data_IF_453783794051
#
_entry.id   IF_453783794051
#
_cell.length_a   1.000
_cell.length_b   1.000
_cell.length_c   1.000
_cell.angle_alpha   90.00
_cell.angle_beta   90.00
_cell.angle_gamma   90.00
#
_symmetry.space_group_name_H-M   'P 1'
#
loop_
_entity.id
_entity.type
_entity.pdbx_description
1 polymer ?
#
# COMPACT_ATOMS: atom_id res chain seq x y z
N UNK A 1 -9.67 13.61 13.02
CA UNK A 1 -9.64 13.95 11.60
C UNK A 1 -8.14 13.52 10.99
N UNK A 2 -7.40 14.24 11.12
CA UNK A 2 -5.92 12.97 10.97
C UNK A 2 -5.95 11.60 10.58
N UNK A 3 -6.27 11.23 11.57
CA UNK A 3 -6.51 9.75 11.42
C UNK A 3 -6.90 9.74 9.79
N UNK A 4 -8.44 9.50 9.82
CA UNK A 4 -9.26 9.45 8.92
C UNK A 4 -8.65 9.58 7.60
N UNK A 5 -8.20 10.88 7.07
CA UNK A 5 -7.06 11.53 6.03
C UNK A 5 -6.17 10.18 5.82
N UNK A 6 -5.60 9.83 6.60
CA UNK A 6 -4.22 8.91 6.20
C UNK A 6 -5.06 7.33 5.82
N UNK A 7 -5.62 6.91 6.73
CA UNK A 7 -6.26 5.50 6.36
C UNK A 7 -7.06 5.67 4.84
N UNK A 8 -7.71 6.95 4.59
CA UNK A 8 -8.10 7.93 3.40
C UNK A 8 -6.92 7.63 1.92
N UNK A 9 -5.66 7.83 2.20
CA UNK A 9 -4.79 7.83 1.83
C UNK A 9 -4.14 6.86 0.64
N UNK A 10 -4.07 5.74 1.94
CA UNK A 10 -3.92 4.58 2.01
C UNK A 10 -3.94 3.45 0.78
N UNK A 11 -5.47 4.12 0.01
CA UNK A 11 -6.00 3.93 -1.16
C UNK A 11 -5.40 4.13 -2.60
N UNK A 12 -4.52 5.34 -2.48
CA UNK A 12 -3.52 5.96 -3.75
C UNK A 12 -2.21 4.89 -3.44
N UNK A 13 -2.12 4.79 -1.96
CA UNK A 13 -0.36 3.48 -2.34
C UNK A 13 -1.02 2.47 -2.87
N UNK A 14 -2.15 1.98 -2.25
CA UNK A 14 -2.54 0.75 -3.24
C UNK A 14 -2.63 0.50 -4.78
N UNK A 15 -2.98 1.43 -5.05
CA UNK A 15 -3.34 1.91 -6.46
C UNK A 15 -1.78 2.12 -7.56
N UNK A 16 -0.99 2.59 -6.67
CA UNK A 16 0.81 2.74 -7.06
C UNK A 16 1.26 1.90 -6.82
N UNK A 17 1.00 0.80 -6.02
CA UNK A 17 1.58 -0.70 -5.89
C UNK A 17 1.40 -1.13 -7.34
N UNK A 18 -0.36 -1.87 -7.65
CA UNK A 18 -0.55 -2.23 -8.69
C UNK A 18 0.08 -1.91 -9.87
N UNK A 19 -0.20 -0.72 -9.95
CA UNK A 19 0.61 0.54 -11.17
C UNK A 19 2.16 -0.01 -11.63
N UNK A 20 3.02 -0.10 -10.10
CA UNK A 20 4.40 0.09 -10.58
C UNK A 20 4.40 -1.98 -10.84
N UNK A 21 3.58 -2.44 -10.34
CA UNK A 21 3.38 -4.30 -10.72
C UNK A 21 3.41 -4.62 -12.06
N UNK A 22 2.09 -3.90 -12.55
CA UNK A 22 2.16 -4.22 -13.76
C UNK A 22 2.88 -3.54 -15.01
N UNK A 23 3.70 -2.38 -14.52
CA UNK A 23 4.66 -1.94 -15.31
C UNK A 23 6.21 -2.99 -15.14
N UNK A 24 6.47 -3.24 -13.96
CA UNK A 24 7.24 -4.42 -13.74
C UNK A 24 7.36 -5.11 -14.32
N UNK A 25 6.06 -6.15 -14.82
CA UNK A 25 6.00 -7.72 -14.95
C UNK A 25 5.71 -7.07 -16.48
N UNK A 26 5.47 -5.95 -17.15
CA UNK A 26 5.44 -5.26 -18.53
C UNK A 26 7.09 -5.33 -19.26
N UNK A 27 7.81 -4.25 -18.23
CA UNK A 27 9.65 -4.19 -18.68
C UNK A 27 10.34 -6.01 -18.45
N UNK A 28 9.60 -6.60 -17.75
CA UNK A 28 10.55 -8.18 -17.92
C UNK A 28 10.10 -8.98 -19.34
N UNK A 29 9.04 -8.98 -19.34
CA UNK A 29 7.54 -9.47 -20.49
C UNK A 29 9.03 -8.96 -22.11
N UNK A 30 9.04 -7.76 -22.09
CA UNK A 30 9.44 -7.20 -22.99
C UNK A 30 11.32 -7.51 -23.33
N UNK A 31 11.73 -7.40 -22.02
CA UNK A 31 13.47 -7.52 -21.90
C UNK A 31 13.56 -8.51 -20.81
N UNK A 32 13.57 -9.62 -20.60
CA UNK A 32 14.47 -10.66 -19.97
C UNK A 32 15.68 -10.08 -18.96
N UNK A 33 16.72 -9.28 -19.59
CA UNK A 33 17.70 -8.18 -18.94
C UNK A 33 17.69 -7.71 -18.06
N UNK A 34 15.60 -7.34 -17.90
CA UNK A 34 15.41 -6.44 -16.93
C UNK A 34 15.08 -6.89 -15.71
N UNK A 35 15.33 -8.45 -15.54
CA UNK A 35 14.09 -8.78 -14.49
C UNK A 35 15.07 -8.63 -13.13
N UNK A 36 16.27 -8.96 -12.67
CA UNK A 36 16.54 -8.41 -11.46
C UNK A 36 15.96 -6.99 -11.02
N UNK A 37 16.34 -6.17 -11.80
CA UNK A 37 16.06 -4.13 -11.46
C UNK A 37 14.42 -4.50 -10.74
N UNK A 38 13.69 -4.63 -12.14
CA UNK A 38 12.07 -5.06 -11.91
C UNK A 38 11.83 -5.81 -10.52
N UNK A 39 12.58 -6.77 -10.52
CA UNK A 39 12.43 -7.62 -8.70
C UNK A 39 12.49 -6.43 -7.77
N UNK A 40 13.40 -6.00 -8.05
CA UNK A 40 13.98 -4.61 -6.57
C UNK A 40 12.78 -4.08 -6.76
N UNK A 41 11.70 -2.94 -8.14
CA UNK A 41 11.06 -2.32 -7.46
C UNK A 41 9.60 -3.23 -7.54
N UNK A 42 9.22 -4.06 -7.73
CA UNK A 42 8.35 -4.84 -6.82
C UNK A 42 8.39 -4.90 -5.25
N UNK A 43 9.69 -5.27 -4.68
CA UNK A 43 9.98 -5.05 -3.36
C UNK A 43 10.29 -3.88 -2.60
N UNK A 44 10.59 -2.81 -3.28
CA UNK A 44 10.51 -1.82 -2.88
C UNK A 44 8.86 -1.10 -3.11
N UNK A 45 8.10 -1.54 -3.63
CA UNK A 45 6.46 -1.03 -3.77
C UNK A 45 6.02 -1.87 -2.59
N UNK A 46 6.29 -3.21 -2.56
CA UNK A 46 5.47 -3.74 -1.53
C UNK A 46 5.72 -3.47 -0.51
N UNK A 47 7.19 -3.12 0.00
CA UNK A 47 7.75 -2.39 1.17
C UNK A 47 7.07 -1.21 1.80
N UNK A 48 6.86 -0.40 0.44
CA UNK A 48 5.97 0.79 0.56
C UNK A 48 4.24 0.97 1.21
N UNK A 49 3.70 -0.33 0.44
CA UNK A 49 2.40 -0.63 0.68
C UNK A 49 2.65 -0.68 2.30
N UNK A 50 3.42 -1.69 2.78
CA UNK A 50 3.58 -2.45 4.31
C UNK A 50 3.60 -1.50 5.23
N UNK A 51 4.37 -0.23 5.03
CA UNK A 51 4.47 1.29 5.71
C UNK A 51 3.06 1.57 5.94
N UNK A 52 2.52 1.97 4.52
CA UNK A 52 0.84 2.74 4.53
C UNK A 52 0.29 2.11 5.25
N UNK A 53 -0.12 0.34 5.24
CA UNK A 53 -0.91 -0.25 5.77
C UNK A 53 -1.00 -0.31 7.37
N UNK A 54 0.75 0.01 7.81
CA UNK A 54 0.81 0.07 9.22
C UNK A 54 0.53 1.23 9.90
N UNK A 55 0.73 2.60 8.99
CA UNK A 55 0.06 3.75 9.04
C UNK A 55 -1.38 3.70 9.62
N UNK A 56 -2.09 3.21 8.68
CA UNK A 56 -3.86 2.74 8.81
C UNK A 56 -4.07 2.13 10.18
N UNK A 57 -3.23 0.90 10.14
CA UNK A 57 -3.47 0.53 11.51
C UNK A 57 -3.27 1.33 12.79
N UNK A 58 -2.49 1.88 13.10
CA UNK A 58 -1.90 2.87 13.60
C UNK A 58 -3.27 4.10 14.18
N UNK A 59 -4.03 4.62 12.65
CA UNK A 59 -4.33 5.35 13.27
C UNK A 59 -6.31 4.99 13.21
N UNK A 60 -6.62 3.67 12.85
CA UNK A 60 -7.55 3.29 13.23
C UNK A 60 -7.61 2.84 15.18
N UNK A 61 -6.43 2.55 15.48
CA UNK A 61 -5.97 2.55 16.86
C UNK A 61 -6.63 3.87 17.57
N UNK A 62 -5.83 4.59 17.07
CA UNK A 62 -6.62 6.26 17.41
C UNK A 62 -7.56 6.55 17.57
N UNK A 63 -8.24 6.39 16.52
CA UNK A 63 -10.17 6.91 16.28
C UNK A 63 -11.02 5.96 16.87
N UNK A 64 -10.25 4.40 17.34
CA UNK A 64 -10.88 3.40 18.44
C UNK A 64 -10.54 4.25 20.36
N UNK A 65 -9.50 4.42 20.54
CA UNK A 65 -8.70 5.39 21.15
C UNK A 65 -9.87 6.45 21.87
N UNK A 66 -10.46 7.27 20.96
CA UNK A 66 -11.41 8.36 21.08
C UNK A 66 -12.87 8.21 21.04
N UNK A 67 -13.43 7.19 20.16
CA UNK A 67 -14.42 7.31 20.24
C UNK A 67 -14.98 5.77 20.54
N UNK A 68 -13.92 4.46 21.39
CA UNK A 68 -14.64 3.86 21.84
C UNK A 68 -15.28 2.82 20.56
N UNK A 69 -15.05 3.36 19.41
CA UNK A 69 -15.87 2.17 18.37
C UNK A 69 -14.93 1.65 17.55
N UNK A 70 -14.57 0.52 17.06
CA UNK A 70 -13.80 -0.27 15.83
C UNK A 70 -14.41 0.57 14.70
N UNK A 71 -13.58 0.98 13.52
CA UNK A 71 -13.65 1.11 12.67
C UNK A 71 -12.62 0.68 11.54
N UNK A 72 -13.21 -0.67 10.95
CA UNK A 72 -12.33 -0.79 10.07
C UNK A 72 -12.60 -0.34 8.85
N UNK A 73 -11.47 0.58 8.52
CA UNK A 73 -11.34 1.39 7.37
C UNK A 73 -10.15 0.83 6.02
N UNK A 74 -10.93 0.22 5.18
CA UNK A 74 -9.92 -0.25 4.15
C UNK A 74 -9.31 -1.67 4.23
N UNK A 75 -10.48 -2.08 4.61
CA UNK A 75 -9.84 -4.02 4.07
C UNK A 75 -9.31 -3.95 3.04
N UNK A 76 -8.07 -4.11 2.96
CA UNK A 76 -7.29 -4.58 1.90
C UNK A 76 -7.84 -5.88 1.49
N UNK A 77 -8.56 -5.78 0.08
CA UNK A 77 -9.11 -6.96 -0.69
C UNK A 77 -7.99 -7.96 -1.39
N UNK A 78 -7.89 -8.87 -0.69
CA UNK A 78 -6.96 -10.07 -1.11
C UNK A 78 -8.02 -10.90 -1.01
#
# INVERSE_FOLDING_TARGET
>A
DEARRVCDADDEVDRLQDAVYDESFRGMIEDPTTIERNTYYLWTAHNLERIADRCTNICERVIYLVTGRMEEINVSKY
#
